data_IF_053371118049
#
_entry.id   IF_053371118049
#
_cell.length_a   1.000
_cell.length_b   1.000
_cell.length_c   1.000
_cell.angle_alpha   90.00
_cell.angle_beta   90.00
_cell.angle_gamma   90.00
#
_symmetry.space_group_name_H-M   'P 1'
#
loop_
_entity.id
_entity.type
_entity.pdbx_description
1 polymer ?
#
# COMPACT_ATOMS: atom_id res chain seq x y z
N UNK A 1 -4.51 -5.27 -8.20
CA UNK A 1 -4.44 -4.14 -7.50
C UNK A 1 -3.40 -2.73 -7.89
N UNK A 2 -4.07 -1.52 -7.27
CA UNK A 2 -3.38 -0.72 -8.17
C UNK A 2 -2.68 0.59 -7.40
N UNK A 3 -1.25 0.64 -7.61
CA UNK A 3 -0.62 1.54 -6.82
C UNK A 3 -0.04 3.30 -7.51
N UNK A 4 -0.47 4.23 -6.84
CA UNK A 4 -0.68 5.28 -7.39
C UNK A 4 0.87 6.09 -7.22
N UNK A 5 2.06 6.20 -7.79
CA UNK A 5 3.47 7.12 -7.23
C UNK A 5 2.63 8.99 -7.40
N UNK A 6 1.68 9.55 -6.44
CA UNK A 6 1.79 10.86 -6.69
C UNK A 6 3.05 12.09 -6.96
N UNK A 7 4.13 11.33 -6.62
CA UNK A 7 5.37 12.36 -6.73
C UNK A 7 5.81 12.28 -8.03
N UNK A 8 5.77 10.94 -8.60
CA UNK A 8 6.38 10.81 -10.08
C UNK A 8 5.27 10.84 -11.14
N UNK A 9 3.86 10.88 -10.63
CA UNK A 9 2.94 11.05 -11.63
C UNK A 9 2.89 9.72 -12.23
N UNK A 10 2.83 8.21 -11.57
CA UNK A 10 2.67 6.79 -12.47
C UNK A 10 1.92 5.79 -11.84
N UNK A 11 1.27 5.09 -12.17
CA UNK A 11 0.58 3.99 -11.82
C UNK A 11 0.90 2.59 -11.96
N UNK A 12 1.24 1.79 -11.44
CA UNK A 12 1.02 0.73 -11.45
C UNK A 12 -0.18 -0.06 -11.14
N UNK A 13 -0.28 -1.00 -12.04
CA UNK A 13 -1.32 -1.92 -12.10
C UNK A 13 -0.81 -3.63 -11.93
N UNK A 14 -0.92 -4.14 -11.03
CA UNK A 14 -0.65 -5.30 -10.72
C UNK A 14 -1.91 -6.32 -10.76
N UNK A 15 -2.41 -7.42 -11.63
CA UNK A 15 -3.10 -8.47 -11.42
C UNK A 15 -3.09 -9.41 -9.96
N UNK A 16 -4.26 -9.61 -9.18
CA UNK A 16 -4.37 -9.98 -7.87
C UNK A 16 -4.89 -11.36 -8.63
N UNK A 17 -4.33 -13.05 -7.96
CA UNK A 17 -5.11 -14.14 -8.46
C UNK A 17 -5.88 -14.13 -7.31
N UNK A 18 -5.67 -14.14 -5.98
CA UNK A 18 -6.42 -13.74 -4.94
C UNK A 18 -6.29 -12.41 -4.03
N UNK A 19 -7.35 -12.38 -3.30
CA UNK A 19 -7.53 -10.63 -2.47
C UNK A 19 -7.13 -11.43 -1.33
N UNK A 20 -5.74 -11.23 -1.01
CA UNK A 20 -4.65 -12.32 0.14
C UNK A 20 -3.91 -10.96 0.58
N UNK A 21 -3.56 -10.55 1.38
CA UNK A 21 -3.21 -9.73 1.87
C UNK A 21 -1.01 -10.17 1.74
N UNK A 22 -1.01 -11.61 1.65
CA UNK A 22 0.49 -12.15 1.94
C UNK A 22 0.25 -11.38 -0.46
N UNK A 23 -0.22 -12.07 -0.86
CA UNK A 23 -0.17 -11.36 -2.26
C UNK A 23 -0.08 -10.16 -2.79
N UNK A 24 -0.71 -9.28 -1.65
CA UNK A 24 -0.88 -7.61 -1.84
C UNK A 24 0.72 -7.33 -1.60
N UNK A 25 1.13 -8.09 -0.21
CA UNK A 25 2.35 -7.27 0.33
C UNK A 25 3.49 -8.16 -0.79
N UNK A 26 3.19 -9.29 -1.05
CA UNK A 26 4.64 -9.54 -2.12
C UNK A 26 4.33 -8.10 -3.42
N UNK A 27 3.53 -8.06 -3.86
CA UNK A 27 2.97 -7.04 -5.12
C UNK A 27 3.92 -5.60 -4.43
N UNK A 28 3.46 -5.53 -3.61
CA UNK A 28 4.17 -3.71 -2.74
C UNK A 28 5.63 -4.19 -2.42
N UNK A 29 6.38 -5.32 -1.94
CA UNK A 29 7.62 -5.27 -2.09
C UNK A 29 8.66 -5.72 -3.67
N UNK A 30 7.72 -5.82 -4.43
CA UNK A 30 7.88 -5.93 -5.71
C UNK A 30 8.68 -4.35 -6.06
N UNK A 31 7.25 -3.88 -5.70
CA UNK A 31 7.26 -2.54 -6.29
C UNK A 31 8.00 -1.34 -5.77
N UNK A 32 8.38 -1.31 -4.38
CA UNK A 32 9.71 -0.55 -3.20
C UNK A 32 10.51 -0.97 -3.77
N UNK A 33 11.35 -2.64 -3.98
CA UNK A 33 12.59 -2.95 -4.75
C UNK A 33 12.65 -2.70 -6.53
N UNK A 34 11.81 -2.09 -6.75
CA UNK A 34 11.95 -1.39 -8.11
C UNK A 34 11.82 -0.36 -8.49
N UNK A 35 11.08 1.00 -7.60
CA UNK A 35 11.18 2.13 -7.71
C UNK A 35 11.65 2.85 -6.21
N UNK A 36 12.03 1.99 -5.50
CA UNK A 36 12.47 2.67 -3.95
C UNK A 36 10.86 2.48 -3.09
N UNK A 37 11.29 2.63 -1.73
CA UNK A 37 10.11 2.76 -0.62
C UNK A 37 10.21 4.01 -0.31
N UNK A 38 8.42 3.98 -0.06
CA UNK A 38 7.55 5.48 -0.27
C UNK A 38 8.03 5.85 1.29
N UNK A 39 8.07 7.19 1.85
CA UNK A 39 8.50 7.75 3.52
C UNK A 39 6.23 7.67 3.64
N UNK A 40 5.95 7.88 3.06
CA UNK A 40 4.44 7.71 2.99
C UNK A 40 3.95 6.89 2.28
N UNK A 41 2.91 6.04 3.01
CA UNK A 41 2.16 4.80 2.19
C UNK A 41 0.61 5.23 2.76
N UNK A 42 -0.31 5.46 2.03
CA UNK A 42 -1.64 5.76 2.05
C UNK A 42 -2.44 4.25 1.67
N UNK A 43 -3.53 3.71 2.72
CA UNK A 43 -3.89 2.79 1.57
C UNK A 43 -5.60 2.69 1.76
N UNK A 44 -5.99 2.43 1.28
CA UNK A 44 -7.71 2.09 1.56
C UNK A 44 -8.31 1.65 2.57
N UNK A 45 -9.80 1.81 3.28
CA UNK A 45 -9.85 2.00 4.29
C UNK A 45 -10.96 -0.17 4.35
N UNK A 46 -9.67 -0.86 3.11
CA UNK A 46 -10.49 -2.37 3.31
C UNK A 46 -9.23 -3.05 4.51
N UNK A 47 -9.89 -3.18 5.69
CA UNK A 47 -9.65 -3.32 6.69
C UNK A 47 -8.79 -4.70 6.62
N UNK A 48 -9.40 -5.64 5.79
CA UNK A 48 -8.71 -6.98 6.20
C UNK A 48 -7.07 -7.16 5.84
N UNK A 49 -6.83 -6.61 4.15
CA UNK A 49 -5.81 -6.41 3.59
C UNK A 49 -4.68 -5.28 4.26
N UNK A 50 -4.92 -4.42 5.02
CA UNK A 50 -4.50 -3.21 5.05
C UNK A 50 -3.77 -3.67 6.67
N UNK A 51 -4.01 -3.94 7.70
CA UNK A 51 -4.09 -4.05 9.05
C UNK A 51 -2.81 -5.27 9.14
N UNK A 52 -2.87 -6.41 8.97
CA UNK A 52 -1.88 -7.04 9.14
C UNK A 52 -0.10 -6.76 7.97
N UNK A 53 -0.39 -5.60 7.27
CA UNK A 53 0.68 -5.73 6.29
C UNK A 53 1.04 -4.57 7.02
N UNK A 54 0.43 -3.42 7.15
CA UNK A 54 0.91 -2.08 8.12
C UNK A 54 1.44 -2.84 9.26
N UNK A 55 0.85 -3.54 10.46
CA UNK A 55 1.72 -3.99 11.51
C UNK A 55 3.12 -4.13 11.34
N UNK A 56 3.29 -5.14 10.36
CA UNK A 56 4.48 -5.71 9.57
C UNK A 56 5.19 -4.89 9.00
N UNK A 57 4.99 -3.92 8.53
CA UNK A 57 5.85 -2.43 7.73
C UNK A 57 6.25 -1.86 8.60
N UNK A 58 5.34 -1.57 10.08
CA UNK A 58 5.65 -0.52 11.19
C UNK A 58 7.06 -1.52 12.22
N UNK A 59 7.24 -2.69 12.07
CA UNK A 59 8.38 -3.18 12.70
C UNK A 59 10.00 -2.85 12.25
N UNK A 60 9.51 -3.47 10.54
CA UNK A 60 10.55 -3.29 9.75
C UNK A 60 11.00 -2.08 9.44
N UNK A 61 10.68 -0.64 9.85
CA UNK A 61 10.25 0.02 8.99
C UNK A 61 9.34 1.27 9.90
N UNK A 62 10.66 1.94 10.85
CA UNK A 62 9.57 2.42 12.26
C UNK A 62 9.25 3.83 11.48
N UNK A 63 10.32 4.52 10.54
CA UNK A 63 9.64 5.96 10.03
C UNK A 63 8.40 6.06 9.14
N UNK A 64 8.11 4.64 8.79
CA UNK A 64 6.74 4.86 7.91
C UNK A 64 5.72 5.83 8.34
N UNK A 65 5.47 6.32 7.17
CA UNK A 65 3.76 7.42 7.97
C UNK A 65 2.63 6.61 7.05
N UNK A 66 2.15 5.93 7.49
CA UNK A 66 1.10 5.73 6.90
C UNK A 66 -0.51 5.54 6.99
N UNK A 67 -1.24 6.00 6.29
CA UNK A 67 -2.58 7.07 6.33
C UNK A 67 -3.43 5.68 5.83
N UNK A 68 -4.32 6.00 6.52
CA UNK A 68 -5.92 5.49 6.13
C UNK A 68 -6.54 6.57 5.78
N UNK A 69 -7.75 6.01 4.18
CA UNK A 69 -8.33 6.71 4.02
C UNK A 69 -9.47 7.25 4.75
N UNK A 70 -10.26 8.19 4.53
CA UNK A 70 -11.97 8.14 5.17
C UNK A 70 -12.52 7.19 5.30
N UNK A 71 -13.12 6.93 6.07
CA UNK A 71 -14.78 6.04 5.73
C UNK A 71 -15.63 7.06 5.34
N UNK A 72 -16.07 5.82 3.79
CA UNK A 72 -17.06 6.96 3.19
C UNK A 72 -16.69 7.75 2.21
N UNK A 73 -15.60 7.86 1.98
CA UNK A 73 -14.99 9.33 1.56
C UNK A 73 -13.87 9.07 0.31
N UNK A 74 -14.34 8.03 -0.79
CA UNK A 74 -13.61 7.62 -1.89
C UNK A 74 -12.82 9.16 -2.26
N UNK A 75 -12.97 10.13 -2.43
CA UNK A 75 -12.01 11.28 -3.22
C UNK A 75 -10.75 11.66 -2.23
N UNK A 76 -10.83 10.96 -1.21
CA UNK A 76 -9.64 11.17 -0.27
C UNK A 76 -8.31 9.82 -0.31
N UNK A 77 -9.10 9.30 -1.12
CA UNK A 77 -8.04 7.96 -1.55
C UNK A 77 -7.35 8.09 -2.78
#
# INVERSE_FOLDING_TARGET
MTYLNHFMEFCILSPLMLKQAEEVASKLLKIFLTFGAPSILQSDNGQEFSNAIIAELKTCWPELKLVTGRPRHPQSQ
#
